data_IF_984216255274
#
_entry.id   IF_984216255274
#
_cell.length_a   1.000
_cell.length_b   1.000
_cell.length_c   1.000
_cell.angle_alpha   90.00
_cell.angle_beta   90.00
_cell.angle_gamma   90.00
#
_symmetry.space_group_name_H-M   'P 1'
#
loop_
_entity.id
_entity.type
_entity.pdbx_description
1 polymer ?
#
# COMPACT_ATOMS: atom_id res chain seq x y z
N UNK A 1 25.14 33.29 -6.38
CA UNK A 1 25.83 32.00 -7.55
C UNK A 1 24.53 30.82 -6.98
N UNK A 2 23.35 30.98 -8.31
CA UNK A 2 22.30 30.11 -8.65
C UNK A 2 23.26 28.74 -8.84
N UNK A 3 22.47 27.96 -7.87
CA UNK A 3 22.32 26.61 -8.26
C UNK A 3 21.88 26.04 -8.73
N UNK A 4 21.72 25.92 -9.94
CA UNK A 4 20.75 25.39 -11.08
C UNK A 4 20.51 23.67 -10.67
N UNK A 5 19.00 23.34 -9.84
CA UNK A 5 18.41 22.11 -9.88
C UNK A 5 18.87 21.36 -10.90
N UNK A 6 19.22 20.30 -11.37
CA UNK A 6 18.86 19.52 -12.50
C UNK A 6 17.78 18.68 -12.23
N UNK A 7 16.67 18.82 -13.07
CA UNK A 7 15.74 18.26 -13.08
C UNK A 7 15.97 17.03 -13.73
N UNK A 8 16.23 15.81 -13.05
CA UNK A 8 16.54 14.01 -13.57
C UNK A 8 15.38 14.08 -15.20
N UNK A 9 15.82 13.18 -15.45
CA UNK A 9 14.90 13.13 -16.58
C UNK A 9 13.68 11.75 -16.35
N UNK A 10 12.86 11.90 -16.52
CA UNK A 10 12.03 11.22 -16.67
C UNK A 10 11.61 10.31 -17.35
N UNK A 11 11.81 8.70 -17.25
CA UNK A 11 11.86 7.65 -18.28
C UNK A 11 12.61 6.66 -17.79
N UNK A 12 12.26 5.97 -17.29
CA UNK A 12 12.80 4.26 -17.62
C UNK A 12 11.21 3.36 -16.85
N UNK A 13 10.71 2.89 -17.82
CA UNK A 13 9.97 2.05 -17.21
C UNK A 13 9.92 1.06 -15.57
N UNK A 14 10.50 1.57 -14.51
CA UNK A 14 11.06 1.38 -13.28
C UNK A 14 9.25 1.28 -12.66
N UNK A 15 8.79 -0.20 -12.94
CA UNK A 15 7.72 -0.44 -12.08
C UNK A 15 8.36 -0.36 -10.65
N UNK A 16 8.15 0.16 -9.20
CA UNK A 16 9.40 0.05 -8.14
C UNK A 16 8.46 -1.11 -7.90
N UNK A 17 9.14 -2.31 -7.30
CA UNK A 17 9.18 -3.41 -7.06
C UNK A 17 8.25 -2.93 -4.95
N UNK A 18 7.28 -3.29 -4.51
CA UNK A 18 6.90 -3.42 -3.62
C UNK A 18 7.22 -4.73 -2.99
N UNK A 19 6.99 -4.98 -1.17
CA UNK A 19 7.26 -5.88 -0.63
C UNK A 19 5.72 -6.29 0.29
N UNK A 20 5.28 -7.29 0.16
CA UNK A 20 4.54 -7.56 0.98
C UNK A 20 4.69 -7.93 2.72
N UNK A 21 4.78 -7.83 3.61
CA UNK A 21 5.66 -8.21 4.72
C UNK A 21 4.56 -7.36 5.96
N UNK A 22 5.04 -8.31 7.04
CA UNK A 22 4.63 -8.65 8.62
C UNK A 22 5.51 -7.18 9.78
N UNK A 23 5.44 -6.39 10.33
CA UNK A 23 6.27 -5.33 11.10
C UNK A 23 5.82 -6.08 12.55
N UNK A 24 6.79 -6.68 12.97
CA UNK A 24 7.01 -6.97 14.48
C UNK A 24 7.98 -6.50 15.27
N UNK A 25 7.55 -6.10 16.63
CA UNK A 25 8.77 -5.42 17.44
C UNK A 25 10.02 -6.49 17.52
N UNK A 26 10.95 -5.83 17.10
CA UNK A 26 12.38 -6.53 17.46
C UNK A 26 12.71 -6.38 18.78
N UNK A 27 14.00 -7.04 18.59
CA UNK A 27 14.52 -6.40 20.02
C UNK A 27 15.13 -5.14 20.34
N UNK A 28 15.38 -4.27 19.47
CA UNK A 28 15.79 -2.85 19.70
C UNK A 28 14.87 -2.04 19.01
N UNK A 29 13.57 -2.08 18.54
CA UNK A 29 12.42 -1.66 18.22
C UNK A 29 12.17 -0.77 18.86
N UNK A 30 11.71 0.44 18.50
CA UNK A 30 10.53 1.30 19.26
C UNK A 30 9.16 0.74 19.53
N UNK A 31 8.44 1.36 20.27
CA UNK A 31 7.20 1.00 19.93
C UNK A 31 6.51 0.55 19.08
N UNK A 32 5.64 -0.16 18.91
CA UNK A 32 4.93 -1.01 17.58
C UNK A 32 3.71 0.23 17.05
N UNK A 33 3.52 1.10 18.19
CA UNK A 33 2.33 1.91 17.82
C UNK A 33 3.02 2.99 16.74
N UNK A 34 4.49 3.15 16.86
CA UNK A 34 4.84 4.19 15.97
C UNK A 34 5.12 3.63 14.35
N UNK A 35 4.76 2.35 13.79
CA UNK A 35 4.45 1.87 13.30
C UNK A 35 3.07 2.24 12.26
N UNK A 36 2.29 2.71 13.08
CA UNK A 36 1.17 3.86 12.58
C UNK A 36 1.45 5.08 11.77
N UNK A 37 2.66 5.76 11.83
CA UNK A 37 3.24 6.63 12.25
C UNK A 37 4.11 7.05 10.67
N UNK A 38 4.23 5.76 10.40
CA UNK A 38 5.22 5.78 9.02
C UNK A 38 4.27 5.80 7.44
N UNK A 39 3.17 5.55 7.86
CA UNK A 39 2.13 5.84 6.74
C UNK A 39 2.30 4.72 5.80
N UNK A 40 2.63 3.60 6.30
CA UNK A 40 2.35 2.56 5.26
C UNK A 40 0.84 1.86 4.90
N UNK A 41 0.82 1.46 3.30
CA UNK A 41 -0.08 1.11 2.90
C UNK A 41 -0.69 -0.41 3.85
N UNK A 42 -2.14 -0.14 4.49
CA UNK A 42 -2.55 -1.96 4.69
C UNK A 42 -2.98 -2.86 4.02
N UNK A 43 -2.73 -3.98 4.17
CA UNK A 43 -3.44 -5.22 3.62
C UNK A 43 -4.27 -5.92 4.38
N UNK A 44 -5.71 -6.17 4.29
CA UNK A 44 -6.14 -6.72 5.63
C UNK A 44 -5.48 -8.85 5.03
N UNK A 45 -5.29 -9.31 6.51
CA UNK A 45 -4.94 -10.08 5.78
C UNK A 45 -6.35 -11.27 6.75
N UNK A 46 -7.06 -12.56 5.56
CA UNK A 46 -7.81 -13.35 5.97
C UNK A 46 -7.49 -14.21 7.70
N UNK A 47 -6.56 -14.14 8.22
CA UNK A 47 -6.34 -14.57 9.42
C UNK A 47 -6.25 -13.06 10.48
N UNK A 48 -6.50 -12.23 10.22
CA UNK A 48 -6.36 -10.87 11.33
C UNK A 48 -5.08 -10.42 11.39
N UNK A 49 -4.10 -10.82 10.99
CA UNK A 49 -2.81 -9.90 10.93
C UNK A 49 -2.87 -8.71 9.96
N UNK A 50 -2.20 -7.60 10.09
CA UNK A 50 -1.97 -6.62 9.70
C UNK A 50 -1.03 -6.58 8.51
N UNK A 51 -1.05 -7.26 7.35
CA UNK A 51 -0.03 -6.96 6.52
C UNK A 51 0.17 -5.30 5.88
N UNK A 52 1.56 -5.26 5.39
CA UNK A 52 1.63 -3.67 4.71
C UNK A 52 2.32 -4.17 3.73
N UNK A 53 2.56 -3.04 2.60
CA UNK A 53 3.18 -2.76 1.60
C UNK A 53 4.13 -1.70 1.80
N UNK A 54 5.66 -1.78 1.21
CA UNK A 54 6.57 -1.37 1.81
C UNK A 54 7.22 -1.61 0.32
N UNK A 55 8.07 -0.38 0.38
CA UNK A 55 9.12 0.16 -0.63
C UNK A 55 10.13 -1.11 -0.44
N UNK A 56 11.92 -0.91 -0.56
CA UNK A 56 13.01 -1.69 -0.77
C UNK A 56 13.63 -0.56 0.62
N UNK A 57 13.18 0.97 0.41
CA UNK A 57 13.96 2.38 1.16
C UNK A 57 13.17 2.33 2.38
N UNK A 58 11.61 1.57 2.53
CA UNK A 58 10.70 1.63 4.04
C UNK A 58 11.12 0.44 4.52
N UNK A 59 11.58 -0.41 3.66
CA UNK A 59 12.49 -1.89 4.78
C UNK A 59 13.34 -1.36 5.11
N UNK A 60 14.35 -0.94 4.80
CA UNK A 60 15.77 -0.52 5.57
C UNK A 60 15.41 0.45 6.07
N UNK A 61 14.64 1.29 6.55
CA UNK A 61 14.34 2.45 7.18
C UNK A 61 14.07 1.46 8.59
N UNK A 62 12.96 0.59 8.33
CA UNK A 62 12.40 -0.45 9.08
C UNK A 62 13.24 -1.07 10.14
N UNK A 63 14.00 -1.76 9.70
CA UNK A 63 15.65 -2.35 10.01
C UNK A 63 16.24 -1.04 10.60
N UNK A 64 16.29 -0.35 10.19
CA UNK A 64 17.43 0.53 11.21
C UNK A 64 16.92 1.19 11.88
N UNK A 65 15.51 0.98 12.27
CA UNK A 65 14.74 1.50 13.41
C UNK A 65 14.17 0.34 14.61
N UNK A 66 14.57 -0.71 14.32
CA UNK A 66 15.11 -1.96 14.95
C UNK A 66 13.93 -2.96 14.97
N UNK A 67 12.75 -2.54 13.86
CA UNK A 67 12.17 -3.65 13.73
C UNK A 67 12.38 -5.20 12.93
N UNK A 68 11.02 -5.80 13.50
CA UNK A 68 11.72 -7.39 12.87
C UNK A 68 10.27 -7.14 11.65
N UNK A 69 10.72 -7.17 9.98
CA UNK A 69 9.92 -7.63 9.18
C UNK A 69 10.21 -8.54 8.47
N UNK A 70 9.09 -9.39 8.35
CA UNK A 70 8.96 -10.34 7.63
C UNK A 70 8.06 -10.51 6.22
N UNK A 71 9.15 -10.36 5.24
CA UNK A 71 8.73 -10.58 3.66
C UNK A 71 7.24 -11.66 3.11
N UNK A 72 6.81 -11.90 2.43
CA UNK A 72 5.66 -12.70 2.01
C UNK A 72 6.04 -12.82 0.63
N UNK A 73 6.12 -12.01 0.16
CA UNK A 73 6.40 -11.65 -1.74
C UNK A 73 6.91 -10.39 -1.77
N UNK A 74 6.64 -10.52 -3.05
CA UNK A 74 7.28 -8.89 -4.26
C UNK A 74 6.11 -9.17 -5.45
N UNK A 75 5.71 -7.95 -4.87
CA UNK A 75 4.86 -7.29 -5.98
C UNK A 75 5.62 -6.05 -6.72
N UNK A 76 5.50 -6.33 -8.59
CA UNK A 76 5.86 -5.40 -8.86
C UNK A 76 4.40 -4.20 -9.61
N UNK A 77 5.04 -3.53 -8.97
CA UNK A 77 3.72 -2.08 -9.58
C UNK A 77 3.67 -1.72 -10.86
N UNK A 78 3.07 -2.45 -11.61
CA UNK A 78 2.77 -1.95 -13.18
C UNK A 78 1.30 -0.73 -12.67
N UNK A 79 1.23 0.30 -14.08
CA UNK A 79 0.28 1.02 -14.31
C UNK A 79 -1.03 0.20 -14.14
N UNK A 80 -1.81 0.87 -13.87
CA UNK A 80 -3.31 0.21 -14.03
C UNK A 80 -3.27 0.60 -15.24
N UNK A 81 -3.92 -0.60 -16.10
CA UNK A 81 -4.75 -1.34 -16.59
C UNK A 81 -6.12 -0.31 -16.88
N UNK A 82 -5.39 0.63 -18.09
CA UNK A 82 -6.89 1.96 -18.61
C UNK A 82 -8.22 1.34 -18.92
N UNK A 83 -8.29 -0.15 -19.07
CA UNK A 83 -9.24 -1.01 -19.83
C UNK A 83 -10.48 -1.54 -18.45
N UNK A 84 -9.76 -0.88 -16.97
CA UNK A 84 -10.20 -1.06 -15.52
C UNK A 84 -10.35 0.30 -15.05
N UNK A 85 -10.72 0.92 -15.72
CA UNK A 85 -10.82 2.36 -15.22
C UNK A 85 -12.40 2.76 -15.76
N UNK A 86 -13.82 2.92 -14.96
CA UNK A 86 -15.00 2.75 -15.04
C UNK A 86 -15.16 4.32 -15.19
N UNK A 87 -16.34 4.60 -15.99
CA UNK A 87 -17.00 5.88 -16.19
C UNK A 87 -17.52 6.03 -15.42
N UNK A 88 -17.99 7.10 -14.76
CA UNK A 88 -19.03 7.34 -13.57
C UNK A 88 -20.34 7.03 -13.78
N UNK A 89 -20.87 6.16 -15.06
CA UNK A 89 -22.33 6.18 -15.44
C UNK A 89 -21.69 4.68 -15.47
N UNK A 90 -20.71 3.66 -15.44
CA UNK A 90 -20.13 2.32 -15.55
C UNK A 90 -20.19 1.89 -13.80
N UNK A 91 -19.45 3.01 -12.98
CA UNK A 91 -19.26 2.56 -11.79
C UNK A 91 -20.75 2.86 -10.86
N UNK A 92 -21.64 3.84 -11.18
CA UNK A 92 -23.08 3.56 -10.85
C UNK A 92 -23.82 2.35 -11.26
N UNK A 93 -23.30 1.74 -12.46
CA UNK A 93 -24.09 0.49 -12.55
C UNK A 93 -23.33 -1.09 -11.86
N UNK A 94 -22.18 -0.51 -11.90
CA UNK A 94 -21.44 -1.84 -11.73
C UNK A 94 -21.55 -1.71 -9.96
N UNK A 95 -22.00 -0.73 -9.02
CA UNK A 95 -22.50 -0.43 -7.28
C UNK A 95 -23.86 -1.34 -7.39
N UNK A 96 -24.37 -0.91 -7.99
CA UNK A 96 -25.77 -0.82 -8.31
C UNK A 96 -25.86 -2.16 -8.12
N UNK A 97 -25.38 -3.26 -9.50
CA UNK A 97 -25.66 -4.43 -9.12
C UNK A 97 -24.71 -5.60 -7.72
N UNK A 98 -23.62 -4.85 -7.46
CA UNK A 98 -22.88 -5.50 -6.61
C UNK A 98 -23.95 -5.37 -4.99
N UNK A 99 -24.38 -3.80 -4.74
CA UNK A 99 -25.41 -3.96 -3.69
C UNK A 99 -26.83 -4.45 -3.47
N UNK A 100 -27.60 -4.64 -5.02
CA UNK A 100 -28.81 -5.44 -5.23
C UNK A 100 -29.58 -6.43 -4.29
N UNK A 101 -27.98 -7.14 -3.31
CA UNK A 101 -28.65 -8.59 -2.42
C UNK A 101 -28.37 -7.94 -0.81
N UNK A 102 -27.71 -6.55 -0.67
CA UNK A 102 -27.85 -5.80 0.74
C UNK A 102 -28.28 -5.61 1.14
N UNK A 103 -29.87 -6.15 1.77
CA UNK A 103 -31.02 -5.65 2.82
C UNK A 103 -30.30 -4.07 3.58
N UNK A 104 -30.81 -3.44 2.82
CA UNK A 104 -30.89 -1.95 3.89
C UNK A 104 -31.62 -1.95 5.38
N UNK A 105 -31.21 -1.91 6.25
CA UNK A 105 -31.90 -1.87 7.49
C UNK A 105 -32.29 -0.27 7.13
N UNK A 106 -33.19 0.31 6.48
CA UNK A 106 -33.82 1.64 6.52
C UNK A 106 -34.11 1.84 8.11
N UNK A 107 -33.36 2.18 9.12
CA UNK A 107 -33.53 2.53 10.27
C UNK A 107 -34.62 3.59 10.28
N UNK A 108 -35.87 3.20 11.54
CA UNK A 108 -37.61 3.68 11.68
C UNK A 108 -36.77 5.11 12.54
#
# INVERSE_FOLDING_TARGET
MARTSRKAPAGTDDHPLRFEATVHAGPRARALARVADLDLDRVPDPRGDVRVLVSADELARLLDDGYEVHVHGALRQAPLDPGLVLDDDEAVRWLEEMVEGIPREEGS
#
